data_IF_946751133260
#
_entry.id   IF_946751133260
#
_cell.length_a   1.000
_cell.length_b   1.000
_cell.length_c   1.000
_cell.angle_alpha   90.00
_cell.angle_beta   90.00
_cell.angle_gamma   90.00
#
_symmetry.space_group_name_H-M   'P 1'
#
loop_
_entity.id
_entity.type
_entity.pdbx_description
1 polymer ?
#
# COMPACT_ATOMS: atom_id res chain seq x y z
N UNK A 1 15.36 -15.44 5.20
CA UNK A 1 14.41 -14.42 4.74
C UNK A 1 14.88 -13.12 5.45
N UNK A 2 15.31 -12.51 4.90
CA UNK A 2 15.11 -10.84 5.30
C UNK A 2 14.14 -10.22 6.22
N UNK A 3 14.75 -9.00 7.00
CA UNK A 3 13.37 -8.29 7.56
C UNK A 3 12.48 -7.70 6.15
N UNK A 4 13.38 -7.31 5.55
CA UNK A 4 12.47 -5.91 4.77
C UNK A 4 11.44 -6.88 3.46
N UNK A 5 12.06 -8.49 3.14
CA UNK A 5 11.33 -8.93 2.35
C UNK A 5 10.04 -9.78 3.28
N UNK A 6 10.03 -10.02 4.90
CA UNK A 6 9.13 -10.10 5.58
C UNK A 6 8.06 -9.00 5.37
N UNK A 7 8.62 -8.03 5.99
CA UNK A 7 7.65 -6.61 5.88
C UNK A 7 6.82 -6.77 3.98
N UNK A 8 7.70 -6.54 3.54
CA UNK A 8 6.92 -6.28 1.95
C UNK A 8 5.77 -7.76 1.72
N UNK A 9 5.97 -9.25 2.06
CA UNK A 9 4.66 -9.87 2.08
C UNK A 9 3.40 -9.57 3.05
N UNK A 10 3.91 -9.44 4.78
CA UNK A 10 2.89 -8.45 5.25
C UNK A 10 2.25 -7.92 4.77
N UNK A 11 2.92 -6.50 3.99
CA UNK A 11 2.17 -5.34 2.71
C UNK A 11 1.13 -6.37 1.97
N UNK A 12 2.03 -6.93 1.07
CA UNK A 12 1.24 -8.27 0.06
C UNK A 12 -0.15 -8.76 0.71
N UNK A 13 -0.13 -9.18 1.57
CA UNK A 13 -1.89 -10.00 2.62
C UNK A 13 -2.42 -9.05 3.04
N UNK A 14 -1.96 -7.58 3.43
CA UNK A 14 -2.54 -6.80 3.86
C UNK A 14 -3.41 -6.16 2.91
N UNK A 15 -3.07 -6.37 1.51
CA UNK A 15 -3.39 -5.82 0.00
C UNK A 15 -3.16 -4.63 -0.05
N UNK A 16 -1.62 -4.42 0.68
CA UNK A 16 -0.70 -2.83 0.22
C UNK A 16 0.62 -3.24 -0.68
N UNK A 17 0.43 -2.28 -1.60
CA UNK A 17 1.70 -2.21 -2.24
C UNK A 17 2.78 -1.81 -1.01
N UNK A 18 4.13 -3.00 -1.32
CA UNK A 18 4.69 -2.62 -0.18
C UNK A 18 5.92 -1.33 -0.44
N UNK A 19 5.54 -0.40 -0.46
CA UNK A 19 6.32 1.39 -0.77
C UNK A 19 7.47 1.30 0.46
N UNK A 20 8.36 2.37 -0.26
CA UNK A 20 9.35 2.56 0.69
C UNK A 20 8.72 3.14 2.16
N UNK A 21 7.48 3.60 2.33
CA UNK A 21 6.96 4.29 3.21
C UNK A 21 6.82 3.35 4.27
N UNK A 22 6.30 2.53 3.60
CA UNK A 22 5.18 1.69 4.49
C UNK A 22 6.30 0.14 5.36
N UNK A 23 7.62 0.16 4.32
CA UNK A 23 8.56 -1.02 4.72
C UNK A 23 9.39 -0.09 5.65
N UNK A 24 9.80 1.06 5.85
CA UNK A 24 10.58 2.16 6.95
C UNK A 24 9.52 2.43 7.90
N UNK A 25 8.04 2.48 8.21
CA UNK A 25 7.03 2.08 9.18
C UNK A 25 7.33 1.34 9.73
N UNK A 26 7.18 -0.03 9.17
CA UNK A 26 7.45 -1.40 9.85
C UNK A 26 8.43 -1.97 10.27
N UNK A 27 9.93 -1.06 10.02
CA UNK A 27 11.25 -1.03 10.23
C UNK A 27 11.50 -0.22 11.78
N UNK A 28 10.65 0.92 11.57
CA UNK A 28 10.74 1.76 12.70
C UNK A 28 10.18 0.99 13.90
N UNK A 29 8.68 0.41 13.75
CA UNK A 29 7.59 -0.42 14.72
C UNK A 29 8.93 -1.48 15.19
N UNK A 30 9.41 -2.43 14.21
CA UNK A 30 10.00 -3.15 15.10
C UNK A 30 11.62 -2.99 15.54
N UNK A 31 12.25 -1.43 15.34
CA UNK A 31 13.43 -1.01 15.94
C UNK A 31 13.21 -0.55 17.81
N UNK A 32 11.45 0.09 17.38
CA UNK A 32 10.85 0.19 19.10
C UNK A 32 10.21 -0.80 19.84
N UNK A 33 10.11 -2.22 19.33
CA UNK A 33 10.24 -3.53 19.92
C UNK A 33 11.30 -4.17 20.50
N UNK A 34 12.60 -3.68 19.58
CA UNK A 34 13.85 -4.40 19.95
C UNK A 34 13.83 -6.01 19.95
N UNK A 35 12.84 -6.52 18.93
CA UNK A 35 12.81 -7.92 19.11
C UNK A 35 13.74 -8.29 18.12
N UNK A 36 14.94 -9.38 18.35
CA UNK A 36 15.59 -10.25 17.60
C UNK A 36 14.82 -10.77 16.53
N UNK A 37 14.51 -10.66 15.05
CA UNK A 37 14.05 -11.06 14.23
C UNK A 37 14.24 -12.23 13.92
N UNK A 38 15.65 -12.59 13.79
CA UNK A 38 15.89 -13.42 13.42
C UNK A 38 16.03 -14.65 13.99
N UNK A 39 16.06 -14.79 15.11
CA UNK A 39 15.84 -15.51 16.87
C UNK A 39 14.32 -15.88 16.49
N UNK A 40 12.94 -14.58 16.24
CA UNK A 40 12.00 -15.25 16.90
C UNK A 40 10.46 -15.09 15.96
N UNK A 41 11.21 -14.17 14.13
CA UNK A 41 9.77 -14.48 13.44
C UNK A 41 8.71 -13.19 13.97
N UNK A 42 9.12 -12.78 15.22
CA UNK A 42 7.94 -11.63 15.64
C UNK A 42 8.71 -10.56 15.79
N UNK A 43 8.62 -9.62 14.76
CA UNK A 43 9.26 -8.59 14.75
C UNK A 43 8.83 -7.40 15.60
N UNK A 44 7.43 -7.57 15.75
CA UNK A 44 6.28 -6.40 16.11
C UNK A 44 5.81 -6.97 17.61
N UNK A 45 6.47 -7.51 18.32
CA UNK A 45 6.58 -7.90 19.19
C UNK A 45 5.10 -8.92 19.66
N UNK A 46 4.13 -9.25 18.65
CA UNK A 46 2.69 -9.43 18.82
C UNK A 46 2.35 -10.81 20.09
N UNK A 47 1.51 -10.31 20.97
CA UNK A 47 1.20 -11.28 22.17
C UNK A 47 -0.15 -12.20 21.83
N UNK A 48 -0.77 -12.03 21.03
CA UNK A 48 -1.94 -12.80 20.52
C UNK A 48 -1.45 -13.90 19.85
N UNK A 49 -2.48 -15.03 20.36
CA UNK A 49 -2.36 -16.32 20.11
C UNK A 49 -2.44 -16.49 18.70
N UNK A 50 -1.79 -16.47 17.57
CA UNK A 50 -2.62 -16.81 16.31
C UNK A 50 -3.05 -18.60 16.42
N UNK A 51 -4.36 -18.72 16.42
CA UNK A 51 -5.00 -20.71 16.66
C UNK A 51 -4.13 -21.26 15.76
N UNK A 52 -3.32 -20.82 14.30
CA UNK A 52 -3.01 -21.75 13.83
C UNK A 52 -1.55 -22.12 13.05
N UNK A 53 -0.86 -20.55 13.77
CA UNK A 53 0.50 -20.31 13.52
C UNK A 53 1.55 -20.95 14.53
N UNK A 54 2.51 -22.02 13.68
CA UNK A 54 3.24 -22.74 14.05
C UNK A 54 4.13 -21.78 14.99
N UNK A 55 4.37 -22.13 16.27
CA UNK A 55 5.35 -21.79 17.18
C UNK A 55 6.97 -22.93 17.31
N UNK A 56 7.74 -21.74 17.35
CA UNK A 56 9.42 -22.68 17.81
C UNK A 56 9.38 -22.88 19.21
N UNK A 57 8.74 -24.45 19.09
CA UNK A 57 8.64 -24.81 20.79
C UNK A 57 9.83 -24.73 20.85
N UNK A 58 11.33 -25.17 20.33
CA UNK A 58 12.49 -26.00 20.95
C UNK A 58 12.91 -24.24 21.66
N UNK A 59 12.50 -23.20 21.26
CA UNK A 59 12.68 -21.91 21.72
C UNK A 59 12.33 -21.81 23.15
N UNK A 60 12.77 -21.94 24.29
CA UNK A 60 12.84 -21.47 25.85
C UNK A 60 13.60 -21.00 26.72
N UNK A 61 13.71 -19.53 27.16
CA UNK A 61 14.41 -18.89 27.65
C UNK A 61 14.16 -18.30 29.34
N UNK A 62 13.45 -19.61 29.77
CA UNK A 62 12.80 -19.57 31.04
C UNK A 62 10.92 -18.81 31.41
N UNK A 63 10.24 -18.30 30.13
CA UNK A 63 9.39 -18.32 29.90
C UNK A 63 8.19 -19.70 29.31
N UNK A 64 8.98 -20.52 29.23
CA UNK A 64 7.88 -22.02 28.53
C UNK A 64 8.26 -21.82 26.86
N UNK A 65 8.21 -23.03 26.42
CA UNK A 65 8.15 -23.24 24.75
C UNK A 65 7.56 -22.36 23.94
N UNK A 66 8.42 -21.97 23.25
CA UNK A 66 7.89 -20.63 22.09
C UNK A 66 7.66 -19.65 22.50
N UNK A 67 8.31 -19.18 23.92
CA UNK A 67 7.69 -17.56 24.83
C UNK A 67 9.08 -16.69 25.00
N UNK A 68 9.28 -15.67 24.48
CA UNK A 68 10.22 -14.67 24.74
C UNK A 68 10.05 -14.07 26.17
N UNK A 69 9.62 -14.06 26.58
CA UNK A 69 8.73 -13.03 28.00
C UNK A 69 7.60 -13.60 28.96
N UNK A 70 7.61 -13.35 29.77
CA UNK A 70 6.55 -12.98 31.03
C UNK A 70 4.90 -12.68 29.96
N UNK A 71 4.99 -12.27 29.44
CA UNK A 71 3.76 -11.61 28.50
C UNK A 71 3.60 -11.93 27.22
N UNK A 72 3.61 -13.33 27.59
CA UNK A 72 3.46 -14.59 26.28
C UNK A 72 3.79 -13.99 24.91
N UNK A 73 4.85 -12.83 24.84
CA UNK A 73 5.34 -12.25 23.25
C UNK A 73 5.94 -14.03 22.75
N UNK A 74 5.33 -13.75 21.36
CA UNK A 74 5.42 -15.76 21.13
C UNK A 74 6.48 -15.86 19.90
N UNK A 75 7.42 -16.80 19.39
CA UNK A 75 8.37 -16.83 18.68
C UNK A 75 7.67 -18.16 17.90
N UNK A 76 8.34 -17.40 16.58
CA UNK A 76 7.50 -18.42 15.30
C UNK A 76 8.37 -19.44 15.17
N UNK A 77 7.92 -20.12 14.25
CA UNK A 77 8.98 -21.59 13.91
C UNK A 77 9.69 -20.50 12.84
N UNK A 78 9.03 -20.11 11.98
CA UNK A 78 9.95 -19.82 10.35
C UNK A 78 9.11 -18.59 10.21
N UNK A 79 9.67 -18.00 8.99
CA UNK A 79 9.01 -16.40 9.01
C UNK A 79 7.91 -16.49 8.33
N UNK A 80 7.47 -17.67 7.39
CA UNK A 80 6.25 -17.62 6.96
C UNK A 80 5.03 -17.89 7.97
N UNK A 81 5.28 -18.40 9.18
CA UNK A 81 4.43 -18.43 10.45
C UNK A 81 4.39 -17.06 11.22
N UNK A 82 5.45 -16.47 11.31
CA UNK A 82 5.35 -15.02 11.53
C UNK A 82 4.80 -14.04 10.97
N UNK A 83 4.90 -14.04 9.14
CA UNK A 83 4.22 -13.23 8.02
C UNK A 83 2.60 -13.77 8.57
N UNK A 84 2.41 -14.68 8.94
CA UNK A 84 0.76 -15.29 9.05
C UNK A 84 0.06 -14.95 10.12
N UNK A 85 0.99 -14.96 11.22
CA UNK A 85 0.74 -14.52 12.94
C UNK A 85 0.42 -13.00 12.74
N UNK A 86 1.24 -11.83 12.22
CA UNK A 86 1.65 -10.55 11.96
C UNK A 86 0.04 -9.87 11.19
N UNK A 87 0.07 -10.19 10.16
CA UNK A 87 -0.82 -10.46 9.19
C UNK A 87 -2.10 -10.80 10.27
N UNK A 88 -2.76 -11.69 10.59
CA UNK A 88 -4.01 -11.95 11.50
C UNK A 88 -4.45 -11.19 12.58
N UNK A 89 -2.79 -11.21 13.36
CA UNK A 89 -3.03 -9.41 14.04
C UNK A 89 -3.40 -8.60 13.65
N UNK A 90 -2.57 -7.85 12.74
CA UNK A 90 -3.33 -6.56 11.93
C UNK A 90 -4.60 -6.36 11.51
N UNK A 91 -5.24 -7.31 11.25
CA UNK A 91 -6.75 -7.22 10.61
C UNK A 91 -7.69 -7.67 11.75
N UNK A 92 -7.09 -7.61 13.25
CA UNK A 92 -7.91 -7.50 14.02
C UNK A 92 -8.86 -6.23 14.05
N UNK A 93 -9.92 -6.04 14.63
CA UNK A 93 -11.03 -4.92 14.69
C UNK A 93 -10.42 -3.71 16.03
N UNK A 94 -9.07 -4.59 16.87
CA UNK A 94 -8.66 -3.29 17.24
C UNK A 94 -7.65 -2.21 17.00
N UNK A 95 -7.47 -3.09 15.43
CA UNK A 95 -6.47 -2.00 14.79
C UNK A 95 -6.83 -0.96 13.75
N UNK A 96 -7.91 -0.17 13.77
CA UNK A 96 -8.47 0.28 12.55
C UNK A 96 -7.79 0.88 11.93
N UNK A 97 -7.13 2.21 13.38
CA UNK A 97 -6.33 3.22 12.23
C UNK A 97 -5.04 2.97 12.82
N UNK A 98 -4.21 2.17 12.95
CA UNK A 98 -2.72 1.71 12.57
C UNK A 98 -3.11 1.10 11.41
N UNK A 99 -4.11 0.54 10.89
CA UNK A 99 -4.34 -0.37 8.97
C UNK A 99 -4.47 1.21 8.62
N UNK A 100 -5.39 1.81 9.11
CA UNK A 100 -5.92 3.20 8.40
C UNK A 100 -4.47 3.70 7.62
N UNK A 101 -3.26 4.41 8.85
CA UNK A 101 -1.85 4.83 8.42
C UNK A 101 -0.78 4.31 7.83
N UNK A 102 -1.03 3.08 7.69
CA UNK A 102 -0.68 2.03 6.44
C UNK A 102 -1.10 2.12 5.23
N UNK A 103 -2.51 2.03 4.85
CA UNK A 103 -3.14 2.08 4.15
C UNK A 103 -3.32 3.50 2.96
N UNK A 104 -3.30 4.30 4.43
CA UNK A 104 -3.13 6.04 3.57
C UNK A 104 -1.58 6.34 3.58
N UNK A 105 -0.66 5.70 3.70
CA UNK A 105 0.54 6.35 4.09
C UNK A 105 1.00 7.92 5.20
N UNK A 106 0.10 7.76 6.01
CA UNK A 106 0.32 8.60 6.50
C UNK A 106 -0.35 8.25 8.20
N UNK A 107 0.73 9.26 8.99
CA UNK A 107 0.45 8.82 10.32
C UNK A 107 -0.90 9.54 11.16
N UNK A 108 -1.54 9.07 11.56
CA UNK A 108 -2.69 9.74 12.12
C UNK A 108 -3.26 9.71 13.75
N UNK A 109 -3.39 10.66 14.55
CA UNK A 109 -3.46 10.25 16.04
C UNK A 109 -4.09 9.33 16.35
N UNK A 110 -5.02 9.03 15.45
CA UNK A 110 -6.42 8.09 16.28
C UNK A 110 -5.83 6.58 16.62
N UNK A 111 -4.25 6.99 16.10
CA UNK A 111 -3.56 5.15 16.17
C UNK A 111 -3.40 5.41 17.48
N UNK A 112 -2.59 6.27 18.23
CA UNK A 112 -2.11 6.48 19.32
C UNK A 112 -2.79 5.66 20.59
N UNK A 113 -3.85 6.00 21.00
CA UNK A 113 -4.57 5.32 21.45
C UNK A 113 -4.73 3.49 21.63
N UNK A 114 -4.49 3.13 19.99
CA UNK A 114 -4.40 1.74 19.88
C UNK A 114 -3.33 0.92 19.95
N UNK A 115 -1.92 1.66 19.80
CA UNK A 115 -0.63 1.47 20.51
C UNK A 115 -0.95 1.22 21.85
N UNK A 116 -1.52 2.43 22.46
CA UNK A 116 -0.80 2.52 23.92
C UNK A 116 -1.76 1.41 24.90
N UNK A 117 -3.38 0.80 24.27
CA UNK A 117 -4.25 -0.02 25.06
C UNK A 117 -3.55 -1.54 24.62
N UNK A 118 -2.92 -2.11 22.76
CA UNK A 118 -2.69 -2.92 22.64
C UNK A 118 -1.37 -3.80 22.55
N UNK A 119 -0.63 -2.48 22.40
CA UNK A 119 1.00 -2.67 22.16
C UNK A 119 2.19 -2.67 23.36
N UNK A 120 1.62 -1.35 23.54
CA UNK A 120 3.23 -0.87 24.88
C UNK A 120 2.32 -0.02 25.40
N UNK A 121 2.48 1.59 24.97
CA UNK A 121 2.28 2.84 25.55
C UNK A 121 1.63 4.08 24.72
N UNK A 122 0.92 5.22 25.42
CA UNK A 122 0.33 6.42 24.67
C UNK A 122 2.17 6.89 24.26
N UNK A 123 2.68 6.96 25.08
CA UNK A 123 4.30 7.43 24.13
C UNK A 123 5.29 7.02 23.03
N UNK A 124 4.80 5.33 23.31
CA UNK A 124 5.36 4.34 22.27
C UNK A 124 4.65 4.84 20.89
N UNK A 125 3.20 4.63 21.11
CA UNK A 125 2.23 5.36 19.59
C UNK A 125 2.57 6.57 19.49
N UNK A 126 2.20 7.77 20.18
CA UNK A 126 3.22 9.31 19.37
C UNK A 126 4.92 9.05 18.86
N UNK A 127 5.81 8.01 19.07
CA UNK A 127 7.18 8.12 18.65
C UNK A 127 6.76 7.78 17.32
N UNK A 128 6.10 6.57 17.29
CA UNK A 128 5.68 6.18 15.67
C UNK A 128 4.68 6.86 14.64
N UNK A 129 3.42 7.21 15.80
CA UNK A 129 2.48 8.34 14.77
C UNK A 129 3.53 9.03 14.30
N UNK A 130 4.58 10.09 14.76
CA UNK A 130 5.60 11.11 14.89
C UNK A 130 6.49 10.64 13.78
N UNK A 131 6.61 9.36 13.76
CA UNK A 131 7.72 9.24 12.66
C UNK A 131 7.13 8.88 11.17
N UNK A 132 5.52 8.25 11.00
CA UNK A 132 5.10 8.06 10.14
C UNK A 132 4.65 9.24 9.36
N UNK A 133 4.52 10.55 10.47
CA UNK A 133 4.42 11.43 9.46
C UNK A 133 5.56 12.28 9.01
N UNK A 134 7.15 12.21 9.83
CA UNK A 134 8.23 12.69 9.51
C UNK A 134 8.57 12.24 8.15
N UNK A 135 8.12 10.52 7.71
CA UNK A 135 8.29 9.98 6.52
C UNK A 135 7.98 11.18 4.83
N UNK A 136 8.55 10.85 3.68
CA UNK A 136 8.45 11.80 2.72
C UNK A 136 7.18 11.06 2.29
N UNK A 137 5.97 11.56 1.96
CA UNK A 137 4.52 11.32 1.63
C UNK A 137 5.03 10.66 0.04
N UNK A 138 4.40 9.69 0.39
CA UNK A 138 4.02 8.71 -1.30
C UNK A 138 4.59 9.92 -2.02
N UNK A 139 5.01 9.63 -3.36
CA UNK A 139 4.81 10.69 -4.73
C UNK A 139 3.47 10.23 -5.21
N UNK A 140 2.81 11.33 -5.83
CA UNK A 140 1.80 10.48 -6.02
C UNK A 140 2.38 10.06 -7.83
N UNK A 141 2.08 8.75 -8.03
CA UNK A 141 2.32 7.65 -9.17
C UNK A 141 1.77 8.74 -10.11
N UNK A 142 3.24 9.17 -10.87
CA UNK A 142 2.60 9.88 -12.20
C UNK A 142 1.53 8.88 -12.90
N UNK A 143 0.32 9.10 -13.63
CA UNK A 143 -0.21 8.23 -14.37
C UNK A 143 0.49 8.11 -15.70
N UNK A 144 0.25 6.82 -15.97
CA UNK A 144 1.44 6.07 -17.39
C UNK A 144 1.05 6.98 -18.47
N UNK A 145 1.99 6.98 -19.22
CA UNK A 145 1.90 7.65 -20.37
C UNK A 145 0.19 7.26 -21.18
N UNK A 146 0.30 5.85 -21.01
CA UNK A 146 -1.07 5.55 -21.70
C UNK A 146 -2.25 6.42 -20.65
N UNK A 147 -2.14 6.07 -19.55
CA UNK A 147 -3.38 6.74 -18.31
C UNK A 147 -3.23 8.23 -18.99
N UNK A 148 -2.28 9.34 -19.49
CA UNK A 148 -2.34 10.01 -19.89
C UNK A 148 -3.06 10.62 -20.90
N UNK A 149 -2.18 10.00 -22.13
CA UNK A 149 -3.18 9.84 -23.17
C UNK A 149 -4.85 9.49 -23.14
N UNK A 150 -5.37 8.69 -22.91
CA UNK A 150 -6.27 8.17 -22.69
C UNK A 150 -7.31 9.62 -21.92
N UNK A 151 -6.57 9.99 -20.86
CA UNK A 151 -7.43 11.08 -20.14
C UNK A 151 -7.39 12.50 -21.28
N UNK A 152 -6.51 12.86 -22.06
CA UNK A 152 -6.47 13.26 -23.04
C UNK A 152 -7.82 13.54 -24.26
N UNK A 153 -7.43 12.00 -24.52
CA UNK A 153 -8.57 11.34 -25.51
C UNK A 153 -10.32 11.73 -25.07
N UNK A 154 -10.22 11.56 -23.40
CA UNK A 154 -11.26 11.47 -22.94
C UNK A 154 -12.13 13.18 -23.11
N UNK A 155 -10.97 14.06 -23.15
CA UNK A 155 -11.00 15.55 -22.71
C UNK A 155 -11.44 15.98 -23.35
N UNK A 156 -10.48 15.56 -25.16
CA UNK A 156 -10.34 16.33 -26.32
C UNK A 156 -11.94 15.57 -27.17
N UNK A 157 -12.01 13.78 -27.01
CA UNK A 157 -13.34 13.46 -27.46
C UNK A 157 -14.61 13.38 -27.13
N UNK A 158 -14.52 13.66 -25.71
CA UNK A 158 -15.88 14.24 -24.53
C UNK A 158 -16.63 15.03 -25.46
N UNK A 159 -16.22 16.15 -26.09
CA UNK A 159 -16.85 16.94 -26.94
C UNK A 159 -17.10 16.69 -28.29
N UNK A 160 -17.80 16.64 -29.08
CA UNK A 160 -17.85 16.57 -29.99
C UNK A 160 -19.62 16.67 -31.29
N UNK A 161 -19.47 16.95 -32.31
CA UNK A 161 -20.80 17.34 -33.28
C UNK A 161 -20.63 15.89 -34.14
N UNK A 162 -21.88 15.25 -34.14
CA UNK A 162 -22.32 14.25 -35.19
C UNK A 162 -22.47 14.79 -36.90
N UNK A 163 -22.64 13.82 -37.63
CA UNK A 163 -22.70 13.65 -38.82
C UNK A 163 -23.96 14.68 -39.51
N UNK A 164 -25.03 14.91 -38.13
CA UNK A 164 -26.34 15.76 -38.41
C UNK A 164 -26.32 16.43 -37.48
N UNK A 165 -24.94 17.66 -37.30
CA UNK A 165 -24.67 18.83 -36.64
C UNK A 165 -25.14 18.30 -35.32
N UNK A 166 -25.42 17.59 -34.71
CA UNK A 166 -25.71 17.67 -33.19
C UNK A 166 -25.33 17.65 -31.82
N UNK A 167 -24.48 18.05 -31.03
CA UNK A 167 -23.75 18.02 -30.15
C UNK A 167 -23.83 17.02 -29.35
N UNK A 168 -22.48 16.28 -29.59
CA UNK A 168 -22.55 15.15 -28.57
C UNK A 168 -21.49 15.61 -27.21
N UNK A 169 -21.58 14.98 -26.17
CA UNK A 169 -20.81 15.11 -25.12
C UNK A 169 -20.56 13.85 -24.25
N UNK A 170 -19.52 13.59 -23.13
CA UNK A 170 -18.93 12.24 -22.52
C UNK A 170 -19.16 11.50 -23.42
N UNK A 171 -19.91 10.09 -22.47
CA UNK A 171 -19.39 8.64 -23.28
C UNK A 171 -20.54 9.22 -24.70
N UNK A 172 -21.20 9.47 -24.76
CA UNK A 172 -21.93 9.51 -26.23
C UNK A 172 -21.13 10.04 -27.11
N UNK A 173 -19.82 10.77 -27.16
CA UNK A 173 -18.83 11.43 -27.77
C UNK A 173 -18.15 10.58 -28.03
N UNK A 174 -17.68 9.91 -27.19
CA UNK A 174 -16.48 8.81 -27.21
C UNK A 174 -17.00 7.46 -27.83
N UNK A 175 -18.31 7.01 -27.74
CA UNK A 175 -18.70 6.02 -28.62
C UNK A 175 -18.88 6.37 -30.02
N UNK A 176 -19.10 7.75 -30.13
CA UNK A 176 -19.85 7.66 -31.91
C UNK A 176 -18.09 7.51 -32.17
N UNK A 177 -17.01 8.31 -31.80
CA UNK A 177 -15.40 8.04 -32.00
C UNK A 177 -15.46 6.66 -32.29
N UNK A 178 -15.50 6.14 -31.36
CA UNK A 178 -15.34 4.18 -31.55
C UNK A 178 -15.78 3.62 -32.71
N UNK A 179 -16.81 4.23 -32.68
CA UNK A 179 -17.85 3.34 -33.99
C UNK A 179 -17.91 3.86 -34.86
N UNK A 180 -16.55 5.10 -35.73
CA UNK A 180 -16.42 5.63 -36.73
C UNK A 180 -14.66 5.43 -36.87
N UNK A 181 -14.07 4.45 -35.72
CA UNK A 181 -12.65 4.14 -36.27
C UNK A 181 -11.94 5.43 -35.83
N UNK A 182 -12.82 6.40 -35.65
CA UNK A 182 -11.53 7.65 -35.39
C UNK A 182 -10.96 7.84 -34.18
N UNK A 183 -9.60 7.52 -34.45
CA UNK A 183 -8.79 7.75 -33.57
C UNK A 183 -8.36 9.10 -33.78
N UNK A 184 -7.61 9.81 -32.75
CA UNK A 184 -7.28 11.47 -32.02
C UNK A 184 -5.71 11.11 -33.11
N UNK A 185 -4.92 10.11 -32.96
CA UNK A 185 -3.71 9.73 -33.36
C UNK A 185 -3.69 9.80 -34.56
N UNK A 186 -4.50 9.46 -35.28
CA UNK A 186 -4.59 9.13 -36.93
C UNK A 186 -5.24 10.88 -36.94
N UNK A 187 -6.04 11.10 -36.58
CA UNK A 187 -6.41 12.13 -36.73
C UNK A 187 -5.44 13.73 -37.13
N UNK A 188 -4.87 14.09 -36.05
CA UNK A 188 -4.02 14.72 -35.72
C UNK A 188 -2.36 14.42 -36.93
N UNK A 189 -1.91 12.92 -36.63
CA UNK A 189 -0.67 12.79 -37.96
C UNK A 189 -1.16 13.11 -39.14
N UNK A 190 -2.64 12.48 -39.36
CA UNK A 190 -3.05 12.79 -41.14
C UNK A 190 -3.13 14.57 -40.86
N UNK A 191 -3.40 15.53 -39.94
CA UNK A 191 -3.16 16.90 -39.89
C UNK A 191 -2.23 17.55 -39.98
N UNK A 192 -1.13 16.69 -39.41
CA UNK A 192 0.10 17.16 -39.28
C UNK A 192 1.07 16.90 -40.52
N UNK A 193 0.58 15.47 -41.15
CA UNK A 193 1.18 15.86 -42.81
C UNK A 193 0.62 16.34 -43.29
N UNK A 194 -0.75 17.00 -43.42
CA UNK A 194 -1.21 17.70 -44.92
C UNK A 194 -0.96 19.03 -44.26
N UNK A 195 -0.82 19.90 -42.98
CA UNK A 195 0.11 20.72 -42.90
C UNK A 195 1.46 21.02 -43.06
N UNK A 196 2.07 19.91 -43.27
CA UNK A 196 3.64 20.08 -43.60
C UNK A 196 3.45 20.29 -45.47
N UNK A 197 2.65 19.52 -46.21
CA UNK A 197 2.24 19.56 -47.50
C UNK A 197 2.14 20.81 -48.39
N UNK A 198 1.30 21.74 -47.18
CA UNK A 198 0.77 23.29 -47.39
C UNK A 198 1.73 23.87 -47.07
N UNK A 199 3.04 23.81 -46.29
CA UNK A 199 4.21 24.87 -46.28
C UNK A 199 4.72 24.45 -46.75
N UNK A 200 5.19 23.66 -47.63
CA UNK A 200 5.82 23.27 -49.25
C UNK A 200 5.83 24.23 -50.65
N UNK A 201 4.13 24.79 -50.39
CA UNK A 201 4.13 25.29 -51.51
C UNK A 201 4.20 26.76 -51.55
#
# INVERSE_FOLDING_TARGET
>A
MDRNAFFAEVCSRMGWEPTPWRLAAFAEWARLEGMPYERTFNPLATTRLSTGTPLDTAFDLGFGPGNWNSVPVRVYRDAEAGIAATTETLVLPYYPNIRRCFAAERGYDEAIPEFGTYVGSDAYGRALVGFMRALPAPQPQQPSLEERIARLERLIGGNGIDAGGARLTGEAALAWLDSREMSLYLGLALTQAEVTRLGER
#
